data_IF_321728833610
#
_entry.id   IF_321728833610
#
_cell.length_a   1.000
_cell.length_b   1.000
_cell.length_c   1.000
_cell.angle_alpha   90.00
_cell.angle_beta   90.00
_cell.angle_gamma   90.00
#
_symmetry.space_group_name_H-M   'P 1'
#
loop_
_entity.id
_entity.type
_entity.pdbx_description
1 polymer ?
#
# COMPACT_ATOMS: atom_id res chain seq x y z
N UNK A 1 -10.38 16.24 13.27
CA UNK A 1 -9.56 14.97 13.43
C UNK A 1 -9.50 14.58 14.78
N UNK A 2 -9.71 13.55 15.40
CA UNK A 2 -9.22 12.25 16.22
C UNK A 2 -8.44 11.84 16.56
N UNK A 3 -7.35 12.35 17.62
CA UNK A 3 -6.16 11.78 18.39
C UNK A 3 -6.39 10.35 18.37
N UNK A 4 -5.56 9.30 17.70
CA UNK A 4 -4.90 7.95 18.01
C UNK A 4 -4.43 7.86 19.44
N UNK A 5 -5.54 7.09 20.31
CA UNK A 5 -5.12 6.65 21.41
C UNK A 5 -3.89 6.37 21.95
N UNK A 6 -3.44 5.98 22.65
CA UNK A 6 -2.09 5.45 23.38
C UNK A 6 -2.38 4.03 22.84
N UNK A 7 -1.35 3.70 22.51
CA UNK A 7 -1.49 1.93 22.14
C UNK A 7 -2.15 1.48 20.78
N UNK A 8 -2.27 2.40 20.37
CA UNK A 8 -3.30 2.21 18.89
C UNK A 8 -1.72 1.92 17.61
N UNK A 9 -2.39 0.97 17.11
CA UNK A 9 -1.50 0.88 16.31
C UNK A 9 -2.66 1.37 14.33
N UNK A 10 -1.89 2.01 13.81
CA UNK A 10 -2.47 2.15 12.27
C UNK A 10 -1.92 1.30 11.18
N UNK A 11 -2.75 0.41 10.32
CA UNK A 11 -2.08 -0.17 9.42
C UNK A 11 -2.69 0.50 7.91
N UNK A 12 -2.01 1.45 7.23
CA UNK A 12 -2.10 1.66 5.70
C UNK A 12 -1.79 0.36 4.90
N UNK A 13 -3.01 -0.08 3.98
CA UNK A 13 -2.47 -1.28 3.49
C UNK A 13 -3.39 -0.86 1.60
N UNK A 14 -2.78 -0.92 0.82
CA UNK A 14 -3.51 -0.97 -0.66
C UNK A 14 -2.11 -0.95 -1.56
N UNK A 15 -2.71 -0.71 -3.33
CA UNK A 15 -1.73 -1.07 -3.83
C UNK A 15 -1.34 0.73 -4.46
N UNK A 16 0.38 0.94 -4.62
CA UNK A 16 0.73 1.93 -4.86
C UNK A 16 -0.05 2.51 -6.24
N UNK A 17 -0.10 1.75 -7.41
CA UNK A 17 -0.36 1.81 -8.58
C UNK A 17 -2.10 1.75 -8.98
N UNK A 18 -2.54 1.41 -8.01
CA UNK A 18 -4.29 1.69 -7.93
C UNK A 18 -4.82 2.73 -7.80
N UNK A 19 -4.39 3.36 -9.15
CA UNK A 19 -4.84 5.30 -8.99
C UNK A 19 -6.36 5.47 -9.88
N UNK A 20 -7.22 5.80 -9.73
CA UNK A 20 -8.57 6.61 -9.97
C UNK A 20 -8.56 7.58 -10.23
N UNK A 21 -8.24 8.34 -10.08
CA UNK A 21 -8.01 10.06 -10.02
C UNK A 21 -7.09 10.59 -10.95
N UNK A 22 -7.74 11.35 -11.74
CA UNK A 22 -7.05 12.34 -13.15
C UNK A 22 -5.21 12.81 -12.47
N UNK A 23 -5.74 13.13 -10.74
CA UNK A 23 -5.00 14.14 -10.52
C UNK A 23 -3.62 13.58 -9.64
N UNK A 24 -4.10 12.31 -9.16
CA UNK A 24 -3.16 11.67 -8.38
C UNK A 24 -2.26 10.65 -9.46
N UNK A 25 -0.81 10.62 -8.75
CA UNK A 25 0.08 9.34 -9.33
C UNK A 25 0.16 8.45 -8.24
N UNK A 26 1.42 7.66 -8.84
CA UNK A 26 1.89 6.04 -7.92
C UNK A 26 2.47 6.83 -6.38
N UNK A 27 3.17 8.57 -6.24
CA UNK A 27 3.98 9.32 -5.44
C UNK A 27 3.56 10.06 -4.77
N UNK A 28 1.71 10.23 -4.72
CA UNK A 28 1.34 11.89 -4.59
C UNK A 28 0.29 11.20 -3.77
N UNK A 29 -0.25 9.91 -4.27
CA UNK A 29 -1.38 8.93 -3.29
C UNK A 29 -0.91 8.78 -2.09
N UNK A 30 -2.29 8.47 -0.99
CA UNK A 30 -2.07 8.63 0.14
C UNK A 30 -1.19 8.02 1.06
N UNK A 31 -0.83 6.63 0.48
CA UNK A 31 -0.35 5.70 0.74
C UNK A 31 1.38 6.05 0.60
N UNK A 32 2.00 5.93 -0.81
CA UNK A 32 3.26 6.38 -1.44
C UNK A 32 3.73 7.98 0.19
N UNK A 33 2.54 8.66 0.23
CA UNK A 33 2.89 10.09 1.15
C UNK A 33 3.19 9.78 2.22
N UNK A 34 2.45 8.92 2.70
CA UNK A 34 2.52 8.18 4.51
C UNK A 34 3.66 7.37 4.62
N UNK A 35 4.12 6.80 3.40
CA UNK A 35 5.73 5.78 3.41
C UNK A 35 6.33 6.90 3.08
N UNK A 36 7.13 7.71 2.43
CA UNK A 36 7.60 8.60 2.35
C UNK A 36 8.32 9.19 3.69
N UNK A 37 6.53 9.83 4.76
CA UNK A 37 7.31 10.32 5.58
C UNK A 37 7.48 9.92 6.87
N UNK A 38 7.34 8.67 6.50
CA UNK A 38 7.37 7.38 7.68
C UNK A 38 8.89 7.13 7.48
N UNK A 39 9.59 7.34 6.51
CA UNK A 39 10.85 6.63 6.67
C UNK A 39 11.79 7.22 7.15
N UNK A 40 12.42 5.93 7.98
CA UNK A 40 13.31 6.41 9.27
C UNK A 40 12.84 6.45 10.74
N UNK A 41 11.33 6.49 11.06
CA UNK A 41 10.92 6.83 12.41
C UNK A 41 11.19 4.73 12.88
N UNK A 42 11.15 5.12 13.91
CA UNK A 42 11.82 3.55 14.68
C UNK A 42 10.65 2.94 15.45
N UNK A 43 9.40 4.03 14.62
CA UNK A 43 8.06 3.32 15.32
C UNK A 43 7.07 3.21 14.09
N UNK A 44 8.14 2.44 12.26
CA UNK A 44 7.33 2.32 11.27
C UNK A 44 7.97 1.71 10.70
N UNK A 45 7.40 0.55 10.63
CA UNK A 45 7.67 -0.46 9.34
C UNK A 45 6.94 -0.35 8.33
N UNK A 46 8.05 -0.52 7.27
CA UNK A 46 7.24 -0.73 5.69
C UNK A 46 7.18 -2.04 4.88
N UNK A 47 6.25 -2.62 4.71
CA UNK A 47 6.34 -3.77 4.18
C UNK A 47 5.62 -3.76 2.93
N UNK A 48 6.45 -4.37 1.81
CA UNK A 48 5.54 -4.44 0.35
C UNK A 48 6.01 -6.02 0.13
N UNK A 49 4.58 -6.22 -0.52
CA UNK A 49 4.29 -7.23 -0.82
C UNK A 49 4.90 -7.49 -2.56
N UNK A 50 5.33 -8.76 -2.96
CA UNK A 50 5.46 -8.82 -4.69
C UNK A 50 4.71 -9.71 -4.71
N UNK A 51 4.89 -9.97 -6.09
CA UNK A 51 3.83 -10.93 -6.70
C UNK A 51 3.94 -12.39 -6.87
N UNK A 52 4.89 -13.36 -6.34
CA UNK A 52 5.38 -14.30 -6.03
C UNK A 52 5.30 -14.71 -4.93
N UNK A 53 4.94 -13.51 -3.58
CA UNK A 53 4.85 -13.70 -2.44
C UNK A 53 2.67 -13.94 -2.30
N UNK A 54 2.21 -13.54 -3.11
CA UNK A 54 0.71 -13.26 -3.11
C UNK A 54 0.32 -14.61 -3.49
N UNK A 55 -0.89 -15.70 -2.63
CA UNK A 55 -1.51 -16.05 -3.24
C UNK A 55 -2.24 -16.10 -4.13
N UNK A 56 -2.71 -16.71 -5.13
CA UNK A 56 -3.42 -16.32 -6.16
C UNK A 56 -4.31 -17.73 -6.71
N UNK A 57 -5.60 -17.63 -6.93
CA UNK A 57 -6.36 -19.12 -7.62
C UNK A 57 -5.57 -19.00 -8.89
N UNK A 58 -5.60 -20.13 -9.66
CA UNK A 58 -5.54 -20.61 -11.12
C UNK A 58 -6.04 -19.53 -12.18
N UNK A 59 -7.33 -18.94 -11.96
CA UNK A 59 -8.09 -18.38 -12.55
C UNK A 59 -7.50 -16.87 -12.55
N UNK A 60 -6.96 -16.59 -11.27
CA UNK A 60 -6.62 -14.99 -11.23
C UNK A 60 -5.41 -14.90 -11.50
N UNK A 61 -4.59 -15.94 -11.82
CA UNK A 61 -3.56 -15.73 -12.40
C UNK A 61 -3.48 -15.98 -13.88
N UNK A 62 -3.76 -17.11 -14.74
CA UNK A 62 -4.03 -16.89 -15.57
C UNK A 62 -4.70 -15.60 -16.74
N UNK A 63 -5.34 -14.92 -15.62
CA UNK A 63 -6.59 -13.47 -16.30
C UNK A 63 -4.86 -12.66 -16.20
N UNK A 64 -4.00 -12.49 -15.27
CA UNK A 64 -2.68 -11.62 -15.43
C UNK A 64 -1.82 -11.96 -16.19
N UNK A 65 -1.73 -13.18 -16.33
CA UNK A 65 -0.76 -13.25 -17.82
C UNK A 65 -1.42 -12.83 -19.45
N UNK A 66 -2.80 -12.94 -19.47
CA UNK A 66 -3.34 -12.54 -20.45
C UNK A 66 -3.27 -10.50 -20.41
N UNK A 67 -3.63 -10.04 -19.92
CA UNK A 67 -3.03 -8.34 -20.07
C UNK A 67 -1.97 -8.10 -20.36
#
# INVERSE_FOLDING_TARGET
MTRAGKNTKIILLGDPDQIDKPFLDERTNVLSYAAKHMQGSPLCWQISMSADECVRSELAQDAIMRL
#
